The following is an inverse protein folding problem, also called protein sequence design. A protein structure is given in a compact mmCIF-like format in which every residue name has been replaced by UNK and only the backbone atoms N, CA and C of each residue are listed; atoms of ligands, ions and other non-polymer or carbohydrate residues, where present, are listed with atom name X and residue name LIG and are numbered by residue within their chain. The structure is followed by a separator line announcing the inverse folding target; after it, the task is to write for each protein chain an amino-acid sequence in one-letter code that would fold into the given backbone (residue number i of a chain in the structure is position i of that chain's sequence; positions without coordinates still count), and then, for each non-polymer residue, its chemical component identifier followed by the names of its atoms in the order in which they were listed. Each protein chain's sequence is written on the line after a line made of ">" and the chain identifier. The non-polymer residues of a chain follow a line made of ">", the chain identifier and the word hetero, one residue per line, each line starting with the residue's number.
data_IF_387172711781
#
_entry.id   IF_387172711781
#
_cell.length_a   1.000
_cell.length_b   1.000
_cell.length_c   1.000
_cell.angle_alpha   90.00
_cell.angle_beta   90.00
_cell.angle_gamma   90.00
#
_symmetry.space_group_name_H-M   'P 1'
#
loop_
_entity.id
_entity.type
_entity.pdbx_description
1 polymer ?
#
# COMPACT_ATOMS: atom_id res chain seq x y z
N UNK A 1 5.75 -21.70 -10.85
CA UNK A 1 6.07 -21.47 -9.39
C UNK A 1 6.10 -22.21 -8.78
N UNK A 2 6.69 -22.57 -7.58
CA UNK A 2 7.04 -23.65 -6.37
C UNK A 2 5.65 -24.02 -5.83
N UNK A 3 5.39 -24.63 -5.12
CA UNK A 3 4.31 -25.44 -4.37
C UNK A 3 4.17 -24.04 -3.17
N UNK A 4 5.36 -23.88 -2.27
CA UNK A 4 5.52 -23.35 -1.40
C UNK A 4 5.48 -21.45 -2.04
N UNK A 5 5.99 -20.73 -3.05
CA UNK A 5 5.41 -19.73 -3.01
C UNK A 5 3.89 -19.55 -3.26
N UNK A 6 3.21 -20.29 -3.96
CA UNK A 6 2.00 -20.36 -4.28
C UNK A 6 0.92 -20.37 -2.53
N UNK A 7 1.74 -21.21 -1.75
CA UNK A 7 1.16 -21.20 -0.36
C UNK A 7 1.32 -20.00 0.72
N UNK A 8 2.32 -19.50 0.55
CA UNK A 8 3.25 -17.59 0.37
C UNK A 8 1.80 -17.25 0.46
N UNK A 9 1.77 -17.09 -0.92
CA UNK A 9 0.80 -15.74 -1.36
C UNK A 9 -0.93 -16.08 -1.07
N UNK A 10 -1.30 -17.48 -0.96
CA UNK A 10 -2.59 -17.61 -0.42
C UNK A 10 -2.63 -17.20 1.28
N UNK A 11 -1.87 -17.73 1.69
CA UNK A 11 -1.77 -16.89 3.46
C UNK A 11 -1.83 -15.58 3.49
N UNK A 12 -0.60 -14.99 2.59
CA UNK A 12 -0.94 -13.50 2.43
C UNK A 12 -2.41 -12.65 1.90
N UNK A 13 -2.73 -13.21 0.75
CA UNK A 13 -3.70 -12.58 0.11
C UNK A 13 -4.93 -13.19 1.78
N UNK A 14 -4.91 -14.09 2.26
CA UNK A 14 -6.09 -14.66 3.20
C UNK A 14 -5.98 -13.87 4.43
N UNK A 15 -4.79 -13.07 4.85
CA UNK A 15 -4.51 -12.20 6.14
C UNK A 15 -5.26 -10.72 5.20
N UNK A 16 -4.67 -10.34 4.07
CA UNK A 16 -4.75 -8.99 3.56
C UNK A 16 -6.69 -8.70 3.34
N UNK A 17 -7.32 -10.38 3.15
CA UNK A 17 -9.16 -10.51 2.45
C UNK A 17 -9.37 -10.06 3.81
N UNK A 18 -9.38 -10.84 5.19
CA UNK A 18 -9.78 -10.77 6.31
C UNK A 18 -9.91 -9.29 6.82
N UNK A 19 -8.86 -8.34 6.40
CA UNK A 19 -9.27 -6.75 6.87
C UNK A 19 -9.52 -5.93 5.92
N UNK A 20 -9.14 -6.09 4.61
CA UNK A 20 -9.74 -5.43 3.67
C UNK A 20 -10.48 -5.49 2.69
N UNK A 21 -11.15 -6.41 2.70
CA UNK A 21 -12.47 -7.11 1.85
C UNK A 21 -13.40 -6.43 1.55
N UNK A 22 -13.92 -5.83 2.57
CA UNK A 22 -15.53 -4.70 2.72
C UNK A 22 -14.77 -3.84 1.91
N UNK A 23 -13.70 -2.85 2.41
CA UNK A 23 -13.08 -1.72 1.67
C UNK A 23 -12.90 -1.71 0.55
N UNK A 24 -12.33 -2.99 -0.08
CA UNK A 24 -11.63 -3.28 -1.61
C UNK A 24 -12.89 -3.07 -2.25
N UNK A 25 -13.94 -3.70 -1.79
CA UNK A 25 -15.42 -4.36 -2.86
C UNK A 25 -15.72 -2.94 -2.89
N UNK A 26 -15.91 -2.17 -2.01
CA UNK A 26 -16.54 -0.90 -1.87
C UNK A 26 -15.87 0.12 -3.09
N UNK A 27 -14.64 0.01 -3.17
CA UNK A 27 -14.02 1.05 -4.37
C UNK A 27 -13.62 0.01 -5.47
N UNK A 28 -14.19 -1.12 -5.78
CA UNK A 28 -14.23 -2.08 -6.88
C UNK A 28 -12.87 -2.60 -7.18
N UNK A 29 -11.94 -2.41 -5.66
CA UNK A 29 -10.64 -3.19 -6.02
C UNK A 29 -10.30 -4.84 -6.13
N UNK A 30 -10.07 -5.15 -6.90
CA UNK A 30 -9.68 -7.13 -6.97
C UNK A 30 -8.43 -7.43 -7.15
N UNK A 31 -8.23 -8.40 -6.99
CA UNK A 31 -7.02 -9.16 -7.01
C UNK A 31 -6.36 -9.41 -7.73
N UNK A 32 -5.75 -8.89 -7.96
CA UNK A 32 -4.83 -9.50 -9.94
C UNK A 32 -3.86 -10.72 -9.72
N UNK A 33 -2.19 -10.15 -8.62
CA UNK A 33 -1.22 -10.51 -8.46
C UNK A 33 -0.95 -10.86 -7.54
N UNK A 34 -0.02 -11.56 -6.75
CA UNK A 34 1.25 -11.86 -5.83
C UNK A 34 2.36 -12.92 -6.24
N UNK A 35 3.53 -12.03 -5.21
CA UNK A 35 4.61 -12.76 -5.78
C UNK A 35 5.10 -12.70 -3.84
N UNK A 36 5.44 -13.86 -3.32
CA UNK A 36 6.17 -13.94 -1.99
C UNK A 36 7.50 -14.62 -2.40
N UNK A 37 8.41 -14.24 -1.28
CA UNK A 37 10.04 -14.53 -1.24
C UNK A 37 10.37 -14.87 0.06
N UNK A 38 11.69 -15.66 0.54
CA UNK A 38 12.00 -15.94 1.64
C UNK A 38 11.36 -16.36 2.97
N UNK A 39 10.02 -17.56 2.38
CA UNK A 39 9.17 -18.56 3.08
C UNK A 39 8.23 -17.51 3.73
N UNK A 40 7.67 -16.54 2.61
CA UNK A 40 6.72 -15.31 2.95
C UNK A 40 7.05 -13.89 4.05
N UNK A 41 8.61 -14.01 3.81
CA UNK A 41 8.24 -12.73 4.73
C UNK A 41 8.70 -11.36 3.75
N UNK A 42 8.50 -11.54 2.56
CA UNK A 42 8.52 -10.58 1.52
C UNK A 42 7.56 -11.00 0.78
N UNK A 43 6.12 -10.25 0.57
CA UNK A 43 5.21 -10.15 -0.34
C UNK A 43 4.36 -9.67 -0.56
N UNK A 44 3.91 -9.18 -1.89
CA UNK A 44 3.52 -7.99 -2.80
C UNK A 44 2.63 -8.58 -3.48
N UNK A 45 1.24 -7.78 -3.27
CA UNK A 45 -0.25 -7.96 -3.70
C UNK A 45 -0.88 -7.09 -4.69
N UNK A 46 -1.55 -7.56 -5.42
CA UNK A 46 -1.81 -6.59 -6.45
C UNK A 46 -3.13 -6.20 -6.85
N UNK A 47 -4.11 -5.34 -6.09
CA UNK A 47 -5.68 -5.17 -5.93
C UNK A 47 -5.60 -4.16 -7.13
N UNK A 48 -6.80 -3.90 -8.72
CA UNK A 48 -7.13 -2.77 -9.19
C UNK A 48 -8.70 -2.97 -9.54
N UNK A 49 -9.04 -1.75 -9.94
CA UNK A 49 -10.05 -1.18 -10.56
C UNK A 49 -9.82 -0.85 -11.81
N UNK A 50 -10.23 -0.25 -12.57
CA UNK A 50 -10.98 0.52 -13.89
C UNK A 50 -9.52 1.75 -13.41
N UNK A 51 -9.76 2.41 -12.52
CA UNK A 51 -8.60 3.78 -12.94
C UNK A 51 -7.68 3.48 -11.76
N UNK A 52 -7.64 2.72 -10.92
CA UNK A 52 -7.00 2.57 -9.40
C UNK A 52 -5.81 1.64 -9.14
N UNK A 53 -4.87 1.66 -8.69
CA UNK A 53 -3.76 0.09 -8.49
C UNK A 53 -3.47 0.43 -6.98
N UNK A 54 -3.42 -0.92 -6.26
CA UNK A 54 -3.15 -0.59 -4.80
C UNK A 54 -2.34 -1.76 -4.59
N UNK A 55 -1.37 -1.38 -3.91
CA UNK A 55 -0.25 -2.58 -3.94
C UNK A 55 -0.25 -2.86 -2.41
N UNK A 56 -0.20 -3.84 -1.63
CA UNK A 56 0.34 -4.73 -0.20
C UNK A 56 1.35 -5.11 -0.34
N UNK A 57 2.05 -4.39 0.66
CA UNK A 57 3.75 -5.09 0.98
C UNK A 57 4.00 -5.56 2.23
N UNK A 58 4.66 -6.25 2.15
CA UNK A 58 4.76 -6.98 3.33
C UNK A 58 6.55 -7.35 3.45
N UNK A 59 7.10 -6.83 3.93
CA UNK A 59 9.12 -7.03 4.02
C UNK A 59 9.01 -6.73 5.47
N UNK A 60 10.07 -7.98 6.32
CA UNK A 60 10.22 -8.42 7.40
C UNK A 60 9.04 -8.05 8.29
N UNK A 61 8.01 -8.22 8.58
CA UNK A 61 7.25 -7.59 9.28
C UNK A 61 6.69 -6.61 9.33
N UNK A 62 7.18 -5.04 7.72
CA UNK A 62 6.97 -3.86 8.07
C UNK A 62 5.89 -4.38 6.92
N UNK A 63 4.43 -4.16 6.90
CA UNK A 63 2.98 -3.92 5.91
C UNK A 63 2.88 -2.31 5.34
N UNK A 64 2.81 -2.11 4.78
CA UNK A 64 2.78 -0.99 4.00
C UNK A 64 1.60 -1.07 2.84
N UNK A 65 0.54 -0.11 2.44
CA UNK A 65 -0.08 0.26 1.25
C UNK A 65 0.38 1.03 0.65
N UNK A 66 0.42 0.88 -0.94
CA UNK A 66 1.06 1.78 -1.99
C UNK A 66 -0.58 1.87 -2.70
N UNK A 67 -0.49 2.83 -3.39
CA UNK A 67 -1.03 3.27 -4.65
C UNK A 67 -0.30 4.09 -5.65
N UNK A 68 -0.58 3.59 -6.90
CA UNK A 68 0.23 3.64 -8.08
C UNK A 68 -0.49 3.94 -9.24
N UNK A 69 0.51 5.10 -9.96
CA UNK A 69 0.06 5.32 -11.64
C UNK A 69 -0.37 4.23 -12.45
N UNK A 70 -1.06 4.42 -13.25
CA UNK A 70 -1.82 3.50 -14.19
C UNK A 70 -0.98 2.73 -14.95
N UNK A 71 0.25 3.25 -14.86
CA UNK A 71 1.25 2.35 -15.78
C UNK A 71 2.21 1.95 -14.35
N UNK A 72 1.79 1.63 -13.67
CA UNK A 72 2.60 1.41 -12.20
C UNK A 72 3.36 0.22 -12.47
N UNK A 73 4.47 -0.89 -12.86
CA UNK A 73 4.41 -2.13 -12.75
C UNK A 73 4.12 -3.03 -11.53
N UNK A 74 3.70 -4.50 -11.74
CA UNK A 74 3.76 -5.07 -10.90
C UNK A 74 5.24 -5.23 -10.26
N UNK A 75 5.95 -5.22 -9.21
CA UNK A 75 7.17 -5.27 -8.74
C UNK A 75 7.08 -6.89 -8.02
N UNK A 76 8.44 -7.15 -8.03
CA UNK A 76 8.76 -8.63 -7.40
C UNK A 76 8.92 -8.21 -5.75
N UNK A 77 9.08 -9.36 -4.77
CA UNK A 77 9.01 -8.87 -3.40
C UNK A 77 10.13 -8.40 -3.04
N UNK A 78 10.89 -7.51 -4.15
CA UNK A 78 12.32 -7.31 -3.62
C UNK A 78 12.36 -5.96 -2.45
N UNK A 79 12.10 -4.87 -3.49
CA UNK A 79 11.94 -3.31 -2.96
C UNK A 79 11.17 -2.57 -3.45
N UNK A 80 10.39 -2.00 -3.01
CA UNK A 80 9.54 -1.10 -4.11
C UNK A 80 9.71 0.39 -3.33
N UNK A 81 10.20 0.87 -4.41
CA UNK A 81 10.59 2.52 -4.23
C UNK A 81 8.43 2.67 -3.73
N UNK A 82 8.71 3.84 -2.10
CA UNK A 82 7.37 4.48 -1.91
C UNK A 82 7.62 5.64 -2.07
N UNK A 83 8.08 6.38 -2.90
CA UNK A 83 8.73 7.72 -2.37
C UNK A 83 8.03 7.99 -4.24
N UNK A 84 7.42 7.81 -5.36
CA UNK A 84 7.18 7.51 -6.56
C UNK A 84 8.29 7.22 -7.93
N UNK A 85 9.14 7.05 -7.18
CA UNK A 85 10.22 6.85 -8.63
C UNK A 85 9.92 6.07 -9.34
N UNK A 86 9.39 4.78 -8.94
CA UNK A 86 8.32 3.74 -9.43
C UNK A 86 7.03 3.35 -10.04
N UNK A 87 6.27 5.06 -9.97
CA UNK A 87 5.33 5.26 -9.88
C UNK A 87 4.09 4.70 -8.44
N UNK A 88 4.69 3.78 -7.46
CA UNK A 88 3.60 3.90 -6.79
C UNK A 88 4.23 4.27 -5.16
N UNK A 89 3.66 5.19 -4.24
CA UNK A 89 3.07 6.00 -3.25
C UNK A 89 2.95 5.39 -1.86
N UNK A 90 3.58 5.51 -1.30
CA UNK A 90 2.94 5.25 -0.01
C UNK A 90 1.81 5.93 0.65
N UNK A 91 0.98 5.04 1.14
CA UNK A 91 -0.47 5.41 1.11
C UNK A 91 -0.44 6.63 2.66
N UNK A 92 0.30 6.25 3.52
CA UNK A 92 0.51 7.03 4.91
C UNK A 92 1.45 8.40 4.35
N UNK A 93 2.59 8.31 3.38
CA UNK A 93 3.02 9.40 2.95
C UNK A 93 1.98 10.55 2.31
N UNK A 94 0.88 10.06 1.65
CA UNK A 94 0.04 10.73 0.59
C UNK A 94 -0.85 11.60 1.51
N UNK A 95 -1.19 10.94 2.72
CA UNK A 95 -2.06 11.22 3.83
C UNK A 95 -1.27 12.23 4.22
N UNK A 96 -0.17 12.64 4.89
CA UNK A 96 0.90 13.13 5.38
C UNK A 96 0.73 14.33 4.00
N UNK A 97 0.90 14.57 2.96
CA UNK A 97 1.21 15.00 2.29
C UNK A 97 -0.15 16.01 2.39
N UNK A 98 -1.73 15.46 1.90
CA UNK A 98 -2.86 16.06 2.08
C UNK A 98 -3.29 16.52 3.54
N UNK A 99 -3.05 15.72 4.77
CA UNK A 99 -3.46 16.12 5.71
C UNK A 99 -2.80 17.67 6.92
N UNK A 100 -1.13 17.24 6.01
CA UNK A 100 -0.54 18.08 6.74
C UNK A 100 0.35 17.62 8.29
N UNK A 101 -0.14 16.13 8.51
CA UNK A 101 0.35 15.83 10.20
C UNK A 101 1.08 14.84 9.68
N UNK A 102 1.97 14.32 10.41
CA UNK A 102 2.78 13.33 10.61
C UNK A 102 1.78 11.74 10.90
N UNK A 103 1.68 10.81 10.05
CA UNK A 103 0.84 9.31 10.29
C UNK A 103 1.98 8.89 11.50
N UNK A 104 2.86 8.55 10.72
CA UNK A 104 3.59 7.38 11.91
C UNK A 104 4.45 8.29 12.49
N UNK A 105 3.73 8.68 14.05
CA UNK A 105 4.24 9.40 15.04
C UNK A 105 5.32 8.69 15.74
N UNK A 106 6.12 9.16 16.73
CA UNK A 106 7.04 8.23 17.21
C UNK A 106 6.40 7.36 19.08
N UNK A 107 4.58 7.99 18.94
CA UNK A 107 3.99 6.69 19.77
C UNK A 107 3.35 5.46 19.15
N UNK A 108 3.04 6.10 17.56
CA UNK A 108 2.96 4.42 16.41
C UNK A 108 4.01 3.62 16.86
N UNK A 109 5.45 4.62 16.21
CA UNK A 109 6.24 3.82 16.19
C UNK A 109 6.59 2.56 17.33
N UNK A 110 6.84 3.20 18.78
CA UNK A 110 7.14 2.33 19.67
C UNK A 110 5.65 1.16 20.12
N UNK A 111 4.48 1.98 19.79
CA UNK A 111 3.25 1.07 19.76
C UNK A 111 3.24 -0.13 19.19
N UNK A 112 4.33 -0.08 17.75
CA UNK A 112 4.14 -1.07 16.72
C UNK A 112 5.49 -2.14 17.18
N UNK A 113 6.33 -1.56 17.65
CA UNK A 113 7.79 -2.20 17.75
C UNK A 113 7.82 -3.00 19.26
N UNK A 114 6.41 -2.88 20.15
CA UNK A 114 5.73 -3.12 21.33
C UNK A 114 4.92 -4.62 21.19
N UNK A 115 4.64 -4.45 19.52
CA UNK A 115 3.45 -5.53 19.28
C UNK A 115 2.17 -5.09 19.75
N UNK A 116 1.64 -3.64 19.91
CA UNK A 116 0.56 -3.33 20.21
C UNK A 116 -0.59 -2.57 19.43
N UNK A 117 0.22 -2.66 18.06
CA UNK A 117 -0.68 -1.68 17.01
C UNK A 117 -0.35 -2.73 15.63
N UNK A 118 -1.60 -3.09 15.01
CA UNK A 118 -1.42 -4.23 14.01
C UNK A 118 -1.61 -3.30 12.59
N UNK A 119 -0.49 -3.17 11.92
CA UNK A 119 -0.17 -2.91 11.08
C UNK A 119 -1.28 -2.72 9.57
N UNK A 120 -2.16 -4.33 9.74
CA UNK A 120 -3.19 -4.18 8.68
C UNK A 120 -4.12 -3.42 8.81
N UNK A 121 -4.66 -2.98 10.28
CA UNK A 121 -5.94 -3.20 10.62
C UNK A 121 -5.71 -1.30 10.43
N UNK A 122 -4.52 -0.96 11.00
CA UNK A 122 -4.25 0.60 10.71
C UNK A 122 -3.99 1.15 9.26
N UNK A 123 -3.38 0.30 8.69
CA UNK A 123 -3.62 1.11 7.33
C UNK A 123 -4.94 1.18 6.41
N UNK A 124 -5.58 -0.14 6.60
CA UNK A 124 -7.21 -0.22 6.86
C UNK A 124 -8.09 0.97 7.09
N UNK A 125 -7.80 0.79 8.68
CA UNK A 125 -8.56 2.13 9.23
C UNK A 125 -8.19 3.51 7.79
N UNK A 126 -6.79 3.86 7.77
CA UNK A 126 -6.12 5.04 7.07
C UNK A 126 -6.83 4.89 6.23
N UNK A 127 -6.83 3.74 5.11
CA UNK A 127 -7.83 3.76 3.68
C UNK A 127 -9.35 4.53 3.88
N UNK A 128 -9.74 3.75 5.08
CA UNK A 128 -11.14 3.97 5.18
C UNK A 128 -11.43 5.59 5.18
N UNK A 129 -10.91 5.89 6.01
CA UNK A 129 -10.97 7.45 6.07
C UNK A 129 -10.34 8.34 4.95
N UNK A 130 -9.40 7.67 4.24
CA UNK A 130 -8.76 8.69 3.21
C UNK A 130 -8.90 8.67 1.60
N UNK A 131 -9.49 7.25 1.73
CA UNK A 131 -9.73 6.84 0.11
C UNK A 131 -10.00 7.52 -0.71
N UNK A 132 -11.09 8.61 -0.44
CA UNK A 132 -11.79 9.52 -1.33
C UNK A 132 -11.68 10.66 -1.76
N UNK A 133 -10.09 11.25 -1.09
CA UNK A 133 -9.14 12.00 -0.87
C UNK A 133 -7.90 11.40 -1.90
N UNK A 134 -7.42 10.03 -1.74
CA UNK A 134 -6.55 9.51 -2.13
C UNK A 134 -6.65 9.02 -3.48
N UNK A 135 -7.68 8.34 -3.95
CA UNK A 135 -7.50 7.42 -5.46
C UNK A 135 -7.52 8.78 -6.34
N UNK A 136 -8.81 9.73 -5.87
CA UNK A 136 -8.89 10.74 -7.25
C UNK A 136 -7.83 11.44 -7.62
N UNK A 137 -6.30 11.31 -6.86
CA UNK A 137 -4.96 11.94 -6.78
C UNK A 137 -4.69 11.29 -8.47
N UNK A 138 -4.92 9.69 -8.69
CA UNK A 138 -4.79 9.33 -9.57
C UNK A 138 -5.25 8.79 -10.60
N UNK A 139 -6.55 9.50 -10.95
CA UNK A 139 -7.41 9.57 -12.30
C UNK A 139 -6.88 10.62 -13.39
N UNK A 140 -7.29 10.44 -14.24
CA UNK A 140 -7.11 10.99 -15.84
C UNK A 140 -7.38 12.24 -15.42
N UNK A 141 -7.42 13.37 -15.59
CA UNK A 141 -7.65 14.96 -15.95
C UNK A 141 -6.72 15.48 -14.03
N UNK A 142 -6.91 14.60 -13.61
CA UNK A 142 -6.58 15.11 -11.99
C UNK A 142 -5.15 16.22 -12.02
N UNK A 143 -5.40 17.31 -11.38
CA UNK A 143 -4.09 18.71 -11.45
C UNK A 143 -3.37 17.54 -10.82
N UNK A 144 -1.52 17.71 -11.45
CA UNK A 144 -0.52 16.38 -11.09
C UNK A 144 -0.14 16.74 -10.16
N UNK A 145 0.22 18.83 -10.01
CA UNK A 145 0.86 19.64 -9.24
C UNK A 145 1.64 18.83 -7.44
N UNK A 146 0.21 18.23 -7.11
CA UNK A 146 0.66 17.23 -5.82
C UNK A 146 1.82 16.62 -5.96
N UNK A 147 2.37 15.96 -7.23
CA UNK A 147 3.66 15.28 -7.29
C UNK A 147 4.84 15.87 -6.62
N UNK A 148 5.04 17.33 -7.64
CA UNK A 148 5.96 17.65 -7.20
C UNK A 148 6.04 18.22 -5.67
N UNK A 149 5.08 18.36 -4.84
CA UNK A 149 4.95 18.84 -4.12
C UNK A 149 5.89 17.59 -3.06
N UNK A 150 4.82 16.41 -3.34
CA UNK A 150 5.32 15.13 -2.44
C UNK A 150 7.03 14.91 -2.66
N UNK A 151 7.45 15.20 -4.62
CA UNK A 151 9.14 14.90 -4.31
C UNK A 151 9.75 15.44 -3.46
N UNK A 152 9.59 17.48 -3.30
CA UNK A 152 10.22 18.84 -2.48
C UNK A 152 9.86 17.60 -1.14
N UNK A 153 8.69 17.07 -0.73
CA UNK A 153 8.57 16.96 0.97
C UNK A 153 9.53 15.67 1.37
N UNK A 154 9.47 14.53 0.50
CA UNK A 154 9.47 12.99 0.59
C UNK A 154 10.62 12.31 -0.08
N UNK A 155 11.36 13.32 -0.86
CA UNK A 155 12.67 12.90 -1.53
C UNK A 155 13.51 13.13 -0.65
N UNK A 156 14.60 11.92 -0.55
CA UNK A 156 15.79 11.68 -0.11
C UNK A 156 16.73 11.83 -1.02
#
# INVERSE_FOLDING_TARGET
>A
MSNEATSDCLSFVGLVDNTFQDLFNRYGLVFCDCDCQRDGRECVALYRNAQHRVLLQLSDGDFAMLIGDATASFPGPYYVDRAGADGWYAMFLLVELLGGHRVWTPKRVKQFQRGELDQYRFEAELFAEWADRLLPLFEPGHDQSWREEFHRRFHV
#
